data_IF_909307591506
#
_entry.id   IF_909307591506
#
_cell.length_a   1.000
_cell.length_b   1.000
_cell.length_c   1.000
_cell.angle_alpha   90.00
_cell.angle_beta   90.00
_cell.angle_gamma   90.00
#
_symmetry.space_group_name_H-M   'P 1'
#
loop_
_entity.id
_entity.type
_entity.pdbx_description
1 polymer ?
#
# COMPACT_ATOMS: atom_id res chain seq x y z
N UNK A 1 -8.64 8.95 -2.80
CA UNK A 1 -7.77 8.09 -1.98
C UNK A 1 -7.88 6.39 -2.42
N UNK A 2 -7.22 5.91 -3.33
CA UNK A 2 -7.26 4.54 -4.22
C UNK A 2 -6.67 3.52 -3.78
N UNK A 3 -7.03 2.22 -3.21
CA UNK A 3 -6.26 1.44 -2.13
C UNK A 3 -6.25 0.30 -3.21
N UNK A 4 -5.10 -0.60 -2.08
CA UNK A 4 -4.86 -1.56 -2.62
C UNK A 4 -6.03 -2.85 -3.16
N UNK A 5 -6.83 -2.56 -2.00
CA UNK A 5 -8.62 -3.23 -2.16
C UNK A 5 -9.04 -2.83 -3.39
N UNK A 6 -8.96 -1.73 -3.62
CA UNK A 6 -9.58 -1.16 -5.16
C UNK A 6 -9.27 -1.53 -6.21
N UNK A 7 -7.68 -1.32 -5.85
CA UNK A 7 -6.54 -2.00 -7.16
C UNK A 7 -7.39 -3.39 -7.55
N UNK A 8 -7.00 -4.51 -6.57
CA UNK A 8 -7.90 -6.03 -6.61
C UNK A 8 -8.86 -6.04 -7.05
N UNK A 9 -9.92 -5.46 -7.14
CA UNK A 9 -11.22 -4.64 -7.52
C UNK A 9 -11.31 -4.73 -9.29
N UNK A 10 -10.56 -3.58 -9.31
CA UNK A 10 -10.52 -3.22 -10.60
C UNK A 10 -9.72 -3.98 -11.35
N UNK A 11 -8.51 -4.50 -11.05
CA UNK A 11 -7.95 -5.25 -12.16
C UNK A 11 -8.50 -6.98 -12.17
N UNK A 12 -9.16 -7.58 -11.19
CA UNK A 12 -10.10 -8.54 -11.14
C UNK A 12 -10.90 -8.28 -12.82
N UNK A 13 -11.93 -7.29 -12.29
CA UNK A 13 -13.05 -6.61 -13.11
C UNK A 13 -12.21 -7.07 -14.42
N UNK A 14 -10.71 -5.86 -14.68
CA UNK A 14 -10.40 -6.00 -16.23
C UNK A 14 -9.92 -7.03 -16.62
N UNK A 15 -9.64 -8.44 -15.50
CA UNK A 15 -9.19 -9.51 -16.39
C UNK A 15 -10.06 -10.38 -16.90
N UNK A 16 -11.21 -10.63 -16.00
CA UNK A 16 -12.26 -11.52 -15.83
C UNK A 16 -13.23 -10.96 -16.98
N UNK A 17 -13.71 -9.75 -16.99
CA UNK A 17 -14.70 -9.08 -17.95
C UNK A 17 -14.23 -8.42 -19.32
N UNK A 18 -12.83 -8.18 -19.42
CA UNK A 18 -12.30 -7.89 -20.55
C UNK A 18 -10.90 -8.73 -21.14
N UNK A 19 -10.15 -8.64 -20.64
CA UNK A 19 -9.05 -9.06 -21.38
C UNK A 19 -9.27 -10.97 -21.26
N UNK A 20 -9.48 -11.41 -20.66
CA UNK A 20 -9.78 -13.02 -20.26
C UNK A 20 -11.25 -13.50 -21.18
N UNK A 21 -12.12 -12.92 -22.16
CA UNK A 21 -12.47 -12.73 -22.81
C UNK A 21 -12.14 -12.98 -24.21
N UNK A 22 -11.05 -12.24 -24.38
CA UNK A 22 -10.37 -12.29 -25.82
C UNK A 22 -8.94 -12.61 -26.02
N UNK A 23 -8.48 -13.01 -24.89
CA UNK A 23 -6.98 -13.33 -24.43
C UNK A 23 -6.70 -14.78 -23.55
N UNK A 24 -5.98 -15.52 -24.08
CA UNK A 24 -5.99 -16.29 -22.94
C UNK A 24 -4.90 -16.35 -21.72
N UNK A 25 -4.03 -15.47 -21.91
CA UNK A 25 -3.03 -14.73 -21.14
C UNK A 25 -3.15 -13.34 -21.08
N UNK A 26 -3.00 -12.49 -19.53
CA UNK A 26 -2.53 -11.06 -19.51
C UNK A 26 -1.30 -11.21 -18.49
N UNK A 27 -0.60 -10.33 -19.26
CA UNK A 27 0.84 -10.16 -18.56
C UNK A 27 0.40 -8.66 -17.42
N UNK A 28 0.84 -8.69 -16.13
CA UNK A 28 0.98 -7.73 -15.19
C UNK A 28 2.51 -8.14 -15.14
N UNK A 29 2.76 -6.48 -14.92
CA UNK A 29 3.93 -6.19 -14.85
C UNK A 29 4.40 -4.96 -14.00
N UNK A 30 4.97 -4.55 -12.98
CA UNK A 30 5.68 -3.57 -12.48
C UNK A 30 6.18 -4.00 -10.91
N UNK A 31 7.01 -2.79 -9.78
CA UNK A 31 7.15 -2.83 -9.39
C UNK A 31 6.66 -3.01 -7.86
N UNK A 32 5.63 -2.48 -7.14
CA UNK A 32 4.61 -2.31 -6.36
C UNK A 32 4.30 -3.87 -6.05
N UNK A 33 4.87 -4.78 -5.16
CA UNK A 33 4.39 -5.61 -4.42
C UNK A 33 3.46 -5.93 -3.91
N UNK A 34 3.12 -5.43 -3.02
CA UNK A 34 1.69 -4.84 -2.59
C UNK A 34 0.53 -4.99 -3.61
N UNK A 35 0.44 -3.96 -4.76
CA UNK A 35 -0.31 -4.49 -5.72
C UNK A 35 -0.10 -5.55 -6.45
N UNK A 36 0.54 -5.97 -6.69
CA UNK A 36 0.76 -7.45 -7.32
C UNK A 36 -0.02 -8.62 -6.35
N UNK A 37 0.66 -8.59 -4.79
CA UNK A 37 0.50 -9.77 -3.71
C UNK A 37 -1.11 -9.29 -3.39
N UNK A 38 -2.13 -8.33 -3.64
CA UNK A 38 -3.30 -8.33 -3.82
C UNK A 38 -4.00 -8.76 -5.00
N UNK A 39 -3.48 -8.59 -5.93
CA UNK A 39 -4.09 -9.71 -7.38
C UNK A 39 -3.86 -10.70 -7.23
N UNK A 40 -2.75 -11.48 -6.48
CA UNK A 40 -2.72 -12.70 -7.01
C UNK A 40 -2.98 -13.49 -5.62
N UNK A 41 -3.09 -13.25 -4.69
CA UNK A 41 -3.07 -13.35 -3.40
C UNK A 41 -4.79 -13.16 -3.03
N UNK A 42 -5.36 -11.78 -2.68
CA UNK A 42 -6.04 -11.18 -2.23
C UNK A 42 -5.34 -10.35 -1.02
N UNK A 43 -6.16 -9.32 -0.93
CA UNK A 43 -6.04 -8.51 -0.03
C UNK A 43 -7.27 -8.75 1.45
N UNK A 44 -7.06 -8.73 2.29
CA UNK A 44 -8.22 -8.78 4.04
C UNK A 44 -9.19 -7.30 3.60
N UNK A 45 -10.58 -7.72 3.72
CA UNK A 45 -11.60 -7.26 3.70
C UNK A 45 -11.62 -5.97 4.89
N UNK A 46 -10.90 -4.90 4.64
CA UNK A 46 -10.50 -3.90 5.92
C UNK A 46 -11.36 -3.08 5.30
N UNK A 47 -12.04 -2.50 6.79
CA UNK A 47 -12.94 -1.63 6.36
C UNK A 47 -12.21 -0.10 5.98
N UNK A 48 -13.04 0.92 4.88
CA UNK A 48 -12.35 2.19 4.20
C UNK A 48 -12.55 2.78 5.39
N UNK A 49 -11.15 3.42 5.52
CA UNK A 49 -11.72 4.79 7.14
C UNK A 49 -12.52 6.20 6.66
N UNK A 50 -13.64 6.48 7.11
CA UNK A 50 -13.61 7.66 6.90
C UNK A 50 -13.26 8.78 7.25
N UNK A 51 -13.05 10.11 6.58
CA UNK A 51 -12.67 11.12 6.41
C UNK A 51 -12.57 11.63 8.26
N UNK A 52 -13.56 11.44 8.55
CA UNK A 52 -13.90 12.38 9.87
C UNK A 52 -12.85 11.42 11.04
N UNK A 53 -13.49 10.11 10.91
CA UNK A 53 -12.04 8.98 11.86
C UNK A 53 -10.63 9.71 11.76
N UNK A 54 -10.17 9.77 10.48
CA UNK A 54 -8.58 10.14 10.21
C UNK A 54 -7.95 11.05 10.57
N UNK A 55 -9.14 12.52 10.46
CA UNK A 55 -9.09 13.94 11.22
C UNK A 55 -8.99 13.86 12.70
N UNK A 56 -9.65 12.91 12.64
CA UNK A 56 -9.45 12.58 14.76
C UNK A 56 -8.64 12.61 14.96
N UNK A 57 -7.99 10.96 14.33
CA UNK A 57 -7.15 10.43 14.95
C UNK A 57 -5.65 11.04 15.12
N UNK A 58 -5.40 11.85 13.60
CA UNK A 58 -4.71 13.06 13.35
C UNK A 58 -4.15 14.02 14.21
N UNK A 59 -5.67 14.36 14.77
CA UNK A 59 -5.74 15.74 15.99
C UNK A 59 -4.83 14.78 17.52
N UNK A 60 -5.35 13.74 17.32
CA UNK A 60 -5.16 12.68 18.32
C UNK A 60 -3.77 12.60 18.74
N UNK A 61 -3.15 12.48 17.68
CA UNK A 61 -1.68 11.88 17.27
C UNK A 61 -0.70 13.33 17.69
N UNK A 62 -1.29 14.16 16.90
CA UNK A 62 -0.92 15.54 17.63
C UNK A 62 -0.53 15.93 18.82
N UNK A 63 -1.72 16.16 19.57
CA UNK A 63 -2.25 16.73 20.95
C UNK A 63 -1.83 15.50 21.98
N UNK A 64 -2.39 14.27 21.94
CA UNK A 64 -1.28 12.95 23.16
C UNK A 64 -0.16 12.16 22.31
N UNK A 65 0.16 12.54 21.43
CA UNK A 65 1.55 11.41 21.26
C UNK A 65 1.37 10.07 20.97
N UNK A 66 2.40 9.46 20.26
CA UNK A 66 2.26 7.86 19.75
C UNK A 66 2.46 6.93 20.93
N UNK A 67 3.05 7.27 22.23
CA UNK A 67 3.23 6.87 23.12
C UNK A 67 1.50 6.48 23.81
N UNK A 68 1.09 6.95 24.01
CA UNK A 68 -0.82 7.07 24.82
C UNK A 68 -1.39 6.30 23.65
N UNK A 69 -1.10 6.59 22.24
CA UNK A 69 -1.85 5.73 21.11
C UNK A 69 -1.39 4.09 21.00
N UNK A 70 -0.28 4.19 21.17
CA UNK A 70 0.53 2.75 21.78
C UNK A 70 -0.15 1.90 22.55
N UNK A 71 -0.33 2.88 24.34
CA UNK A 71 -0.95 2.25 25.18
C UNK A 71 -2.52 1.99 25.25
N UNK A 72 -3.70 2.39 24.59
CA UNK A 72 -4.61 2.33 23.84
C UNK A 72 -4.70 1.21 22.95
N UNK A 73 -3.66 0.87 21.86
CA UNK A 73 -3.81 -0.43 21.19
C UNK A 73 -3.38 -1.37 21.81
N UNK A 74 -2.74 -1.24 22.89
CA UNK A 74 -2.48 -2.33 23.86
C UNK A 74 -3.59 -3.43 24.22
N UNK A 75 -4.77 -1.96 24.47
CA UNK A 75 -6.15 -2.23 25.51
C UNK A 75 -7.32 -2.70 24.52
N UNK A 76 -6.83 -2.28 22.93
CA UNK A 76 -8.14 -2.03 22.36
C UNK A 76 -8.01 -3.69 21.36
N UNK A 77 -6.80 -3.95 20.76
CA UNK A 77 -5.93 -4.82 20.20
C UNK A 77 -4.78 -5.64 20.54
N UNK A 78 -4.36 -6.22 21.87
CA UNK A 78 -3.14 -6.68 22.54
C UNK A 78 -2.39 -8.02 21.63
N UNK A 79 -3.62 -8.39 20.58
CA UNK A 79 -2.86 -9.10 19.94
C UNK A 79 -1.89 -8.12 18.56
N UNK A 80 -2.65 -7.48 18.05
CA UNK A 80 -1.54 -6.26 17.07
C UNK A 80 -0.45 -6.20 17.70
N UNK A 81 -0.79 -5.32 18.90
CA UNK A 81 -0.26 -4.39 19.65
C UNK A 81 1.30 -5.30 20.01
N UNK A 82 1.21 -6.83 20.00
CA UNK A 82 2.41 -7.40 19.53
C UNK A 82 3.20 -7.57 18.89
N UNK A 83 2.71 -7.38 17.66
CA UNK A 83 3.69 -7.69 16.01
C UNK A 83 3.06 -6.43 15.44
N UNK A 84 3.16 -5.20 15.94
CA UNK A 84 3.18 -3.97 15.14
C UNK A 84 4.24 -3.39 15.45
N UNK A 85 4.80 -2.72 14.54
CA UNK A 85 6.35 -1.58 14.80
C UNK A 85 5.34 -0.68 15.77
N UNK A 86 5.76 -0.42 17.06
CA UNK A 86 5.02 0.28 17.61
C UNK A 86 5.90 1.93 17.64
N UNK A 87 7.07 2.17 16.38
CA UNK A 87 7.89 3.27 16.60
C UNK A 87 7.33 3.94 15.07
N UNK A 88 6.46 2.99 14.27
CA UNK A 88 5.67 3.59 13.33
C UNK A 88 4.18 4.19 13.57
N UNK A 89 3.64 5.55 13.21
CA UNK A 89 2.64 6.10 13.46
C UNK A 89 1.62 6.03 12.60
N UNK A 90 2.19 5.21 11.76
CA UNK A 90 0.60 4.82 10.68
C UNK A 90 0.37 3.98 10.48
N UNK A 91 0.90 2.72 11.20
CA UNK A 91 0.99 1.18 12.05
C UNK A 91 -0.28 1.64 12.85
N UNK A 92 0.33 2.43 13.62
CA UNK A 92 -0.59 2.25 15.24
C UNK A 92 -2.05 3.70 15.03
N UNK A 93 -1.63 4.08 14.65
CA UNK A 93 -3.03 5.13 14.07
C UNK A 93 -4.03 4.12 12.90
N UNK A 94 -3.29 3.48 12.33
CA UNK A 94 -4.40 2.47 11.24
C UNK A 94 -5.30 1.89 11.73
N UNK A 95 -4.53 1.07 12.79
CA UNK A 95 -5.18 0.19 13.67
C UNK A 95 -6.11 0.95 14.61
N UNK A 96 -5.82 1.49 15.16
CA UNK A 96 -6.96 2.32 15.83
C UNK A 96 -8.11 3.11 15.57
N UNK A 97 -7.94 3.40 14.19
CA UNK A 97 -8.74 4.39 13.23
C UNK A 97 -10.21 2.76 13.17
N UNK A 98 -9.30 1.26 12.57
CA UNK A 98 -10.30 0.50 12.48
C UNK A 98 -10.64 0.03 13.86
N UNK A 99 -10.30 -0.23 14.44
CA UNK A 99 -10.80 -0.18 15.97
C UNK A 99 -12.14 0.25 16.39
N UNK A 100 -11.88 1.92 16.68
CA UNK A 100 -12.82 3.28 16.82
C UNK A 100 -13.83 2.59 15.70
N UNK A 101 -13.60 2.96 14.30
CA UNK A 101 -14.63 3.11 13.54
C UNK A 101 -15.20 1.76 13.66
N UNK A 102 -15.08 0.85 14.18
CA UNK A 102 -15.83 -0.87 13.59
C UNK A 102 -16.45 -1.22 15.44
N UNK A 103 -15.77 -0.96 16.47
CA UNK A 103 -15.59 -2.02 17.42
C UNK A 103 -14.98 -2.68 17.64
N UNK A 104 -14.41 -3.36 16.37
CA UNK A 104 -13.59 -4.62 16.22
C UNK A 104 -12.24 -4.64 16.25
N UNK A 105 -11.75 -5.29 16.71
CA UNK A 105 -10.37 -5.64 16.94
C UNK A 105 -9.32 -5.13 14.64
N UNK A 106 -8.30 -5.19 14.55
CA UNK A 106 -7.99 -4.77 13.82
C UNK A 106 -7.59 -6.00 13.13
N UNK A 107 -7.00 -6.97 14.21
CA UNK A 107 -6.53 -8.56 13.94
C UNK A 107 -8.03 -9.01 13.63
N UNK A 108 -8.84 -8.86 13.86
CA UNK A 108 -10.10 -9.58 13.46
C UNK A 108 -10.41 -9.33 11.99
N UNK A 109 -9.83 -8.19 11.35
CA UNK A 109 -9.95 -8.13 10.13
C UNK A 109 -8.93 -8.47 8.68
N UNK A 110 -7.25 -9.00 9.88
CA UNK A 110 -6.33 -9.84 9.35
C UNK A 110 -6.49 -11.39 9.39
N UNK A 111 -7.58 -11.72 7.86
CA UNK A 111 -7.53 -13.28 8.26
C UNK A 111 -6.17 -13.94 7.37
N UNK A 112 -6.06 -13.08 6.80
CA UNK A 112 -4.57 -13.54 5.90
C UNK A 112 -4.93 -14.88 4.92
N UNK A 113 -6.70 -14.62 4.63
CA UNK A 113 -6.72 -16.03 3.67
C UNK A 113 -6.77 -15.39 2.20
N UNK A 114 -5.91 -16.40 1.87
CA UNK A 114 -5.59 -16.47 0.11
C UNK A 114 -6.83 -16.19 -0.91
N UNK A 115 -7.97 -15.39 -1.57
CA UNK A 115 -8.18 -15.64 -2.50
C UNK A 115 -8.25 -16.32 -3.25
N UNK A 116 -9.20 -17.56 -3.52
CA UNK A 116 -9.23 -18.31 -5.17
C UNK A 116 -9.43 -16.87 -6.10
N UNK A 117 -7.88 -17.80 -7.21
CA UNK A 117 -8.63 -17.09 -8.44
C UNK A 117 -8.67 -18.04 -9.28
N UNK A 118 -10.13 -17.22 -10.65
CA UNK A 118 -10.52 -18.38 -11.44
C UNK A 118 -9.87 -18.40 -12.66
N UNK A 119 -8.34 -18.01 -12.48
CA UNK A 119 -7.29 -18.13 -13.18
C UNK A 119 -5.75 -18.94 -12.76
N UNK A 120 -4.89 -19.46 -13.67
CA UNK A 120 -3.84 -19.90 -13.06
C UNK A 120 -2.73 -18.46 -13.05
N UNK A 121 -2.32 -18.50 -12.07
CA UNK A 121 -0.73 -17.65 -12.00
C UNK A 121 0.52 -17.98 -12.12
N UNK A 122 1.47 -17.06 -13.01
CA UNK A 122 2.62 -17.53 -12.89
C UNK A 122 3.42 -16.39 -13.15
N UNK A 123 4.56 -16.57 -11.56
CA UNK A 123 5.61 -15.25 -11.31
C UNK A 123 6.32 -15.61 -11.80
N UNK A 124 6.99 -14.67 -12.44
CA UNK A 124 8.37 -14.62 -12.97
C UNK A 124 9.05 -13.48 -12.22
N UNK A 125 10.21 -13.71 -11.64
CA UNK A 125 11.01 -12.72 -11.21
C UNK A 125 12.39 -12.97 -11.73
N UNK A 126 12.63 -11.55 -12.43
CA UNK A 126 14.19 -11.18 -12.90
C UNK A 126 14.94 -10.71 -12.24
N UNK A 127 15.74 -11.28 -11.81
CA UNK A 127 17.60 -11.00 -11.06
C UNK A 127 18.58 -10.93 -12.46
N UNK A 128 19.63 -10.17 -11.40
CA UNK A 128 20.70 -9.77 -12.60
C UNK A 128 21.68 -9.66 -11.19
N UNK A 129 23.41 -9.84 -11.69
CA UNK A 129 24.64 -9.38 -11.12
C UNK A 129 24.30 -8.26 -10.48
N UNK A 130 24.71 -8.18 -9.11
CA UNK A 130 24.23 -7.05 -8.40
C UNK A 130 25.07 -5.68 -8.86
N UNK A 131 26.79 -5.46 -9.43
CA UNK A 131 27.21 -4.84 -9.74
C UNK A 131 26.81 -4.59 -10.77
N UNK A 132 26.57 -5.52 -11.37
CA UNK A 132 25.64 -5.02 -13.08
C UNK A 132 24.39 -3.99 -13.18
N UNK A 133 23.41 -4.56 -11.85
CA UNK A 133 22.18 -3.85 -11.61
C UNK A 133 22.61 -2.44 -10.95
N UNK A 134 23.88 -2.34 -10.40
CA UNK A 134 23.72 -0.72 -9.46
C UNK A 134 24.41 0.06 -11.00
N UNK A 135 24.91 -0.50 -12.22
CA UNK A 135 25.78 0.50 -12.92
C UNK A 135 24.52 0.52 -13.88
N UNK A 136 23.70 -0.34 -13.86
CA UNK A 136 22.24 0.06 -14.78
C UNK A 136 21.22 1.42 -13.94
N UNK A 137 21.29 1.20 -12.70
CA UNK A 137 20.78 2.36 -11.88
C UNK A 137 21.38 3.44 -11.99
N UNK A 138 22.70 3.81 -11.88
CA UNK A 138 23.07 4.68 -11.88
C UNK A 138 23.27 5.04 -13.44
N UNK A 139 23.66 5.20 -14.46
CA UNK A 139 23.29 5.39 -15.70
C UNK A 139 21.90 5.78 -16.12
N UNK A 140 21.07 4.74 -15.64
CA UNK A 140 19.44 5.80 -15.47
C UNK A 140 19.43 6.81 -15.04
N UNK A 141 19.77 6.79 -13.73
CA UNK A 141 19.70 8.02 -13.01
C UNK A 141 20.22 9.04 -13.82
N UNK A 142 21.61 9.24 -14.44
CA UNK A 142 22.12 9.78 -15.33
C UNK A 142 21.25 10.57 -16.54
N UNK A 143 20.98 9.44 -17.30
CA UNK A 143 19.63 9.62 -18.31
C UNK A 143 18.73 10.50 -17.93
N UNK A 144 18.25 9.70 -16.82
CA UNK A 144 16.41 11.06 -16.24
C UNK A 144 16.95 12.28 -16.09
N UNK A 145 18.60 12.86 -15.46
CA UNK A 145 18.96 13.72 -15.19
C UNK A 145 19.06 15.12 -16.61
N UNK A 146 19.56 14.16 -17.46
CA UNK A 146 19.83 14.93 -19.33
C UNK A 146 18.64 15.11 -19.83
N UNK A 147 17.52 13.53 -19.52
CA UNK A 147 15.89 14.13 -19.97
C UNK A 147 15.02 15.54 -19.42
N UNK A 148 15.57 16.05 -18.45
CA UNK A 148 15.17 17.10 -17.50
C UNK A 148 14.56 16.29 -16.31
N UNK A 149 14.36 15.25 -15.58
CA UNK A 149 14.35 15.18 -14.31
C UNK A 149 13.96 16.09 -13.27
N UNK A 150 15.03 17.08 -13.11
CA UNK A 150 15.26 18.40 -12.63
C UNK A 150 14.08 19.37 -12.67
N UNK A 151 14.24 19.53 -13.83
CA UNK A 151 13.26 20.63 -14.12
C UNK A 151 11.71 20.12 -14.40
N UNK A 152 11.66 18.38 -14.80
CA UNK A 152 10.13 18.32 -13.89
C UNK A 152 8.97 18.22 -12.76
N UNK A 153 10.75 17.66 -11.63
CA UNK A 153 10.70 17.59 -10.13
C UNK A 153 10.55 19.48 -9.50
N UNK A 154 11.20 20.36 -10.04
CA UNK A 154 10.72 21.81 -9.79
C UNK A 154 9.45 22.35 -10.36
N UNK A 155 8.88 21.93 -11.70
CA UNK A 155 7.25 21.86 -11.80
C UNK A 155 6.56 21.49 -10.67
N UNK A 156 6.92 20.50 -10.15
CA UNK A 156 5.67 20.00 -9.22
C UNK A 156 5.77 20.17 -7.91
N UNK A 157 6.93 20.86 -7.83
CA UNK A 157 7.59 21.32 -6.40
C UNK A 157 6.54 22.07 -5.21
N UNK A 158 5.79 22.70 -5.62
CA UNK A 158 4.94 23.69 -5.29
C UNK A 158 3.76 23.00 -4.60
N UNK A 159 3.46 21.49 -5.19
CA UNK A 159 2.37 21.04 -4.71
C UNK A 159 3.06 19.89 -4.48
N UNK A 160 4.32 20.07 -3.56
CA UNK A 160 4.60 18.74 -2.86
C UNK A 160 4.27 18.18 -1.87
N UNK A 161 3.25 18.97 -0.91
CA UNK A 161 2.23 18.47 -0.20
C UNK A 161 1.30 17.46 -0.18
N UNK A 162 0.68 17.54 -1.20
CA UNK A 162 -0.19 16.38 -1.83
C UNK A 162 0.09 15.24 -1.82
N UNK A 163 -1.10 14.26 -1.18
CA UNK A 163 -0.50 13.39 -0.75
C UNK A 163 0.27 12.33 -2.24
N UNK A 164 -0.24 12.75 -3.15
CA UNK A 164 0.11 11.64 -4.77
C UNK A 164 1.62 11.80 -4.63
N UNK A 165 2.08 13.01 -4.47
CA UNK A 165 3.55 13.72 -4.61
C UNK A 165 4.48 12.50 -3.71
N UNK A 166 4.05 12.34 -2.43
CA UNK A 166 4.40 11.59 -1.52
C UNK A 166 4.10 10.18 -1.62
N UNK A 167 3.96 9.59 -2.48
CA UNK A 167 3.75 8.14 -2.61
C UNK A 167 4.48 7.84 -3.99
N UNK A 168 5.00 8.60 -4.83
CA UNK A 168 5.51 8.44 -5.83
C UNK A 168 6.80 8.57 -5.69
N UNK A 169 7.48 8.65 -5.06
CA UNK A 169 8.70 9.10 -4.22
C UNK A 169 9.57 10.58 -4.71
#
# INVERSE_FOLDING_TARGET
YYSAAMYEADVMNLLQNDLFKSHDTALLTGGSMMYIDAVCKGIDDIPTIRDDIRQWMKERLEKEGLEKLVEELQKMDPEHYNIVDKKNPRRVVHALEICHQTGKTYTSFRTAEKKERPFRIIKIGLNRDRAELYERINQRVLLMMEEGLEKEARNVYSQKELTALRTVG
#
